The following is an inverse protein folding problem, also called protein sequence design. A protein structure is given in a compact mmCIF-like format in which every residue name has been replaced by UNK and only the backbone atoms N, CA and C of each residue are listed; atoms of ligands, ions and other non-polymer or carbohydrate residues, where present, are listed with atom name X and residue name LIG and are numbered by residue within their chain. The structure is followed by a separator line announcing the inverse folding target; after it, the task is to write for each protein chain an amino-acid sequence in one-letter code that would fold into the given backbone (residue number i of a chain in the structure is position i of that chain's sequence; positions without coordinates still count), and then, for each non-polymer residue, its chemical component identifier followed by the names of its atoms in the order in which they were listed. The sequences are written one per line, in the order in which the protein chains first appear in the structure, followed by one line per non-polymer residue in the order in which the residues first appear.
data_IF_206233925963
#
_entry.id   IF_206233925963
#
_cell.length_a   1.000
_cell.length_b   1.000
_cell.length_c   1.000
_cell.angle_alpha   90.00
_cell.angle_beta   90.00
_cell.angle_gamma   90.00
#
_symmetry.space_group_name_H-M   'P 1'
#
loop_
_entity.id
_entity.type
_entity.pdbx_description
1 polymer ?
#
# COMPACT_ATOMS: atom_id res chain seq x y z
N UNK A 1 1.46 -21.08 -11.13
CA UNK A 1 1.60 -19.89 -10.55
C UNK A 1 2.59 -18.73 -11.59
N UNK A 2 2.08 -18.13 -12.41
CA UNK A 2 2.91 -17.01 -13.03
C UNK A 2 2.60 -15.78 -12.75
N UNK A 3 3.47 -15.04 -13.09
CA UNK A 3 3.85 -13.22 -12.18
C UNK A 3 2.31 -12.66 -13.55
N UNK A 4 1.63 -12.07 -12.58
CA UNK A 4 0.46 -11.08 -13.32
C UNK A 4 0.57 -10.74 -14.79
N UNK A 5 2.23 -10.38 -14.67
CA UNK A 5 2.42 -9.74 -15.84
C UNK A 5 3.06 -10.77 -17.28
N UNK A 6 3.08 -11.79 -17.34
CA UNK A 6 3.05 -13.09 -17.99
C UNK A 6 1.83 -14.07 -18.37
N UNK A 7 1.39 -14.31 -17.06
CA UNK A 7 0.21 -15.39 -17.58
C UNK A 7 -0.38 -15.51 -16.25
N UNK A 8 -0.21 -15.10 -15.08
CA UNK A 8 -1.70 -15.25 -13.95
C UNK A 8 -2.50 -13.90 -13.94
N UNK A 9 -2.47 -13.40 -14.72
CA UNK A 9 -3.93 -12.08 -14.85
C UNK A 9 -5.19 -13.09 -15.63
N UNK A 10 -5.92 -12.88 -14.78
CA UNK A 10 -6.97 -13.84 -15.13
C UNK A 10 -8.73 -12.82 -15.01
N UNK A 11 -9.55 -12.98 -16.25
CA UNK A 11 -10.39 -12.50 -16.29
C UNK A 11 -11.52 -12.42 -14.67
N UNK A 12 -10.89 -13.89 -14.10
CA UNK A 12 -11.69 -13.56 -12.70
C UNK A 12 -11.04 -12.18 -11.72
N UNK A 13 -9.67 -12.23 -11.31
CA UNK A 13 -9.15 -11.46 -10.78
C UNK A 13 -9.60 -9.80 -11.47
N UNK A 14 -10.01 -9.22 -12.71
CA UNK A 14 -10.42 -8.19 -12.49
C UNK A 14 -11.78 -7.93 -12.12
N UNK A 15 -12.49 -8.85 -12.31
CA UNK A 15 -13.73 -9.08 -12.10
C UNK A 15 -13.98 -8.46 -10.00
N UNK A 16 -12.88 -9.58 -9.71
CA UNK A 16 -12.82 -9.08 -8.32
C UNK A 16 -12.16 -7.85 -7.85
N UNK A 17 -11.32 -7.32 -9.06
CA UNK A 17 -11.03 -5.68 -8.62
C UNK A 17 -12.13 -4.76 -9.04
N UNK A 18 -12.99 -5.05 -9.43
CA UNK A 18 -13.77 -4.00 -10.31
C UNK A 18 -15.11 -4.06 -8.89
N UNK A 19 -15.20 -5.08 -8.68
CA UNK A 19 -16.09 -5.08 -7.23
C UNK A 19 -15.68 -4.45 -6.36
N UNK A 20 -14.86 -4.99 -5.73
CA UNK A 20 -13.89 -4.63 -4.69
C UNK A 20 -13.81 -2.80 -4.66
N UNK A 21 -13.18 -2.27 -5.93
CA UNK A 21 -13.02 -1.25 -5.81
C UNK A 21 -14.80 -0.04 -6.21
N UNK A 22 -15.91 -0.69 -6.40
CA UNK A 22 -17.68 -0.30 -6.60
C UNK A 22 -17.54 -0.21 -4.84
N UNK A 23 -17.43 -1.71 -3.97
CA UNK A 23 -17.67 -1.91 -2.78
C UNK A 23 -16.71 -0.46 -1.91
N UNK A 24 -15.83 -0.46 -2.23
CA UNK A 24 -14.83 0.82 -1.31
C UNK A 24 -15.09 2.65 -1.91
N UNK A 25 -15.80 2.31 -2.96
CA UNK A 25 -16.25 3.54 -3.94
C UNK A 25 -14.92 4.52 -4.38
N UNK A 26 -13.73 3.50 -5.33
CA UNK A 26 -12.18 4.04 -5.50
C UNK A 26 -12.82 3.72 -7.11
N UNK A 27 -11.52 4.72 -7.79
CA UNK A 27 -11.87 4.77 -9.23
C UNK A 27 -11.09 3.15 -9.74
N UNK A 28 -10.26 2.81 -8.70
CA UNK A 28 -9.70 1.35 -8.94
C UNK A 28 -9.61 0.53 -7.90
N UNK A 29 -9.15 -1.02 -7.86
CA UNK A 29 -8.41 -1.45 -6.59
C UNK A 29 -7.68 -2.41 -7.76
N UNK A 30 -6.47 -3.04 -6.75
CA UNK A 30 -5.38 -3.63 -7.28
C UNK A 30 -5.34 -5.29 -5.78
N UNK A 31 -5.36 -6.28 -6.90
CA UNK A 31 -5.05 -7.44 -6.09
C UNK A 31 -3.71 -8.23 -5.74
N UNK A 32 -3.60 -8.23 -4.83
CA UNK A 32 -1.69 -9.03 -4.24
C UNK A 32 -1.93 -9.49 -3.26
N UNK A 33 -0.69 -10.80 -3.56
CA UNK A 33 -0.71 -12.23 -3.14
C UNK A 33 -1.36 -12.08 -1.44
N UNK A 34 -1.29 -10.97 -0.59
CA UNK A 34 -0.94 -10.65 1.12
C UNK A 34 -0.97 -9.58 1.40
N UNK A 35 -1.93 -9.24 2.48
CA UNK A 35 -1.31 -7.48 2.90
C UNK A 35 -0.36 -6.80 3.31
N UNK A 36 0.52 -7.58 3.51
CA UNK A 36 1.84 -6.99 4.51
C UNK A 36 2.88 -6.89 2.76
N UNK A 37 2.78 -7.82 1.91
CA UNK A 37 3.53 -7.17 0.66
C UNK A 37 2.51 -6.38 -0.48
N UNK A 38 1.51 -5.97 -0.04
CA UNK A 38 0.49 -5.25 -0.82
C UNK A 38 0.90 -3.67 0.13
N UNK A 39 1.03 -3.47 1.11
CA UNK A 39 1.47 -2.70 1.70
C UNK A 39 2.76 -2.00 1.50
N UNK A 40 3.99 -2.98 1.59
CA UNK A 40 5.20 -2.70 1.47
C UNK A 40 5.38 -2.50 0.03
N UNK A 41 4.96 -2.98 -1.13
CA UNK A 41 4.72 -2.53 -2.68
C UNK A 41 3.94 -1.07 -2.89
N UNK A 42 2.99 -0.99 -1.80
CA UNK A 42 2.12 0.24 -2.67
C UNK A 42 3.54 1.59 -1.59
N UNK A 43 4.03 1.48 -0.64
CA UNK A 43 5.05 2.20 -0.31
C UNK A 43 6.29 2.66 -1.16
N UNK A 44 6.71 1.78 -1.56
CA UNK A 44 7.39 1.54 -2.90
C UNK A 44 7.32 2.19 -4.12
N UNK A 45 6.20 2.26 -4.03
CA UNK A 45 5.23 2.78 -5.61
C UNK A 45 5.15 4.14 -5.30
N UNK A 46 4.94 4.46 -4.30
CA UNK A 46 4.08 5.99 -4.30
C UNK A 46 5.32 7.16 -3.43
N UNK A 47 6.51 6.52 -2.80
CA UNK A 47 7.16 7.37 -2.24
C UNK A 47 8.85 7.17 -3.28
N UNK A 48 8.58 8.71 -3.12
CA UNK A 48 10.27 9.22 -3.82
C UNK A 48 11.13 9.14 -2.75
N UNK A 49 12.77 9.90 -3.31
CA UNK A 49 13.80 10.34 -1.92
C UNK A 49 13.39 11.65 -1.46
N UNK A 50 12.55 12.50 -1.89
CA UNK A 50 12.05 13.82 -1.68
C UNK A 50 10.91 14.14 -1.11
N UNK A 51 10.41 13.00 -1.11
CA UNK A 51 8.86 13.09 -0.14
C UNK A 51 8.93 12.65 1.53
N UNK A 52 8.15 12.94 2.09
CA UNK A 52 8.09 12.96 3.57
C UNK A 52 7.15 12.04 4.06
N UNK A 53 7.24 11.30 4.84
CA UNK A 53 6.33 10.03 5.41
C UNK A 53 5.67 10.12 6.59
N UNK A 54 5.04 10.58 6.80
CA UNK A 54 3.97 10.71 8.28
C UNK A 54 3.23 9.34 8.67
N UNK A 55 3.87 8.95 9.80
CA UNK A 55 2.67 7.30 9.84
C UNK A 55 2.80 7.41 11.61
N UNK A 56 1.55 6.94 11.79
CA UNK A 56 1.15 6.49 13.48
C UNK A 56 2.08 5.47 14.07
N UNK A 57 2.99 5.74 15.11
CA UNK A 57 3.62 5.23 16.20
C UNK A 57 3.29 3.39 16.28
N UNK A 58 1.73 3.43 16.24
CA UNK A 58 1.15 2.04 16.64
C UNK A 58 0.59 1.68 15.62
N UNK A 59 0.84 2.03 13.79
CA UNK A 59 0.49 1.29 13.13
C UNK A 59 0.86 -0.14 13.13
N UNK A 60 0.37 -0.82 11.75
CA UNK A 60 0.85 -2.41 11.72
C UNK A 60 1.86 -2.33 11.46
N UNK A 61 2.91 -3.49 11.83
CA UNK A 61 4.60 -3.36 11.53
C UNK A 61 4.96 -3.35 9.94
N UNK A 62 3.83 -4.00 9.11
CA UNK A 62 4.22 -3.66 7.71
C UNK A 62 4.28 -1.98 6.77
N UNK A 63 3.80 -1.17 7.72
CA UNK A 63 3.87 0.18 7.34
C UNK A 63 5.47 0.46 7.72
N UNK A 64 5.83 0.20 8.65
CA UNK A 64 7.12 0.74 9.35
C UNK A 64 8.36 -0.39 8.78
N UNK A 65 8.00 -1.18 8.22
CA UNK A 65 9.22 -1.98 7.38
C UNK A 65 8.95 -1.33 5.54
N UNK A 66 8.21 -1.14 5.22
CA UNK A 66 7.84 -0.45 4.36
C UNK A 66 8.37 0.93 4.39
N UNK A 67 8.63 1.83 5.63
CA UNK A 67 9.18 3.05 5.42
C UNK A 67 10.51 2.84 5.39
N UNK A 68 10.84 1.57 6.23
CA UNK A 68 12.05 1.44 6.67
C UNK A 68 13.17 0.97 5.26
N UNK A 69 12.65 0.78 4.84
CA UNK A 69 12.67 0.67 2.82
C UNK A 69 13.71 1.09 2.10
N UNK A 70 13.14 2.67 2.33
CA UNK A 70 13.34 3.93 1.56
C UNK A 70 14.34 5.04 3.10
N UNK A 71 15.73 5.20 1.92
CA UNK A 71 16.01 6.29 3.25
C UNK A 71 15.58 8.04 2.58
N UNK A 72 14.67 8.01 2.90
CA UNK A 72 13.58 9.36 3.16
C UNK A 72 13.46 9.69 4.39
N UNK A 73 12.97 11.20 4.41
CA UNK A 73 12.30 12.02 5.92
C UNK A 73 11.61 11.39 6.61
N UNK A 74 11.36 10.84 7.34
CA UNK A 74 10.64 9.90 8.67
C UNK A 74 10.26 11.17 9.06
N UNK A 75 9.03 11.38 9.66
CA UNK A 75 8.01 11.57 10.47
C UNK A 75 7.19 10.59 11.35
N UNK A 76 8.02 9.86 12.54
CA UNK A 76 6.82 9.09 13.49
C UNK A 76 5.71 10.23 14.16
N UNK A 77 4.37 10.20 14.27
CA UNK A 77 3.70 10.73 14.90
C UNK A 77 2.89 9.56 16.23
N UNK A 78 3.32 10.40 17.35
CA UNK A 78 2.26 9.44 18.28
C UNK A 78 1.03 9.88 18.06
N UNK A 79 -0.32 9.23 18.56
CA UNK A 79 -1.48 9.12 18.48
C UNK A 79 -2.18 10.97 19.55
N UNK A 80 -1.98 11.91 19.22
CA UNK A 80 -2.40 13.02 19.65
C UNK A 80 -2.11 14.45 18.89
N UNK A 81 -1.37 14.80 17.81
CA UNK A 81 -1.01 15.87 17.33
C UNK A 81 -1.21 15.84 15.94
N UNK A 82 -2.87 15.70 15.41
CA UNK A 82 -2.94 16.55 14.28
C UNK A 82 -4.92 16.33 14.47
N UNK A 83 -5.32 17.66 15.36
CA UNK A 83 -6.02 18.19 15.14
C UNK A 83 -6.12 19.08 14.08
N UNK A 84 -6.80 18.56 12.89
CA UNK A 84 -6.80 20.02 11.74
C UNK A 84 -8.04 20.64 12.64
#
# INVERSE_FOLDING_TARGET
MGARMMSGHTDLHEQLQNELAAFVQKEAAYLLNFGYQGMVSTVDALVSKDDVIVYDVDAHACIIDGVRLHMVSVLPISTMILKV
#
